data_IF_989424583796
#
_entry.id   IF_989424583796
#
_cell.length_a   1.000
_cell.length_b   1.000
_cell.length_c   1.000
_cell.angle_alpha   90.00
_cell.angle_beta   90.00
_cell.angle_gamma   90.00
#
_symmetry.space_group_name_H-M   'P 1'
#
loop_
_entity.id
_entity.type
_entity.pdbx_description
1 polymer ?
#
# COMPACT_ATOMS: atom_id res chain seq x y z
N UNK A 1 -6.64 31.63 -28.41
CA UNK A 1 -5.74 31.06 -27.42
C UNK A 1 -6.02 29.32 -26.85
N UNK A 2 -5.47 28.65 -27.37
CA UNK A 2 -5.68 27.49 -27.19
C UNK A 2 -5.66 26.63 -25.60
N UNK A 3 -6.25 26.78 -24.73
CA UNK A 3 -6.21 26.15 -23.36
C UNK A 3 -6.64 24.89 -23.60
N UNK A 4 -5.46 24.17 -24.09
CA UNK A 4 -5.18 23.25 -24.37
C UNK A 4 -4.41 22.76 -22.57
N UNK A 5 -5.57 21.74 -21.98
CA UNK A 5 -5.28 20.98 -21.13
C UNK A 5 -4.12 20.16 -21.21
N UNK A 6 -3.31 20.60 -20.44
CA UNK A 6 -1.84 20.22 -19.75
C UNK A 6 -2.04 18.88 -19.17
N UNK A 7 -1.80 17.95 -19.59
CA UNK A 7 -1.79 16.73 -19.42
C UNK A 7 -0.60 16.36 -18.84
N UNK A 8 -0.77 15.61 -17.39
CA UNK A 8 0.85 15.23 -16.71
C UNK A 8 1.59 14.58 -17.44
N UNK A 9 2.21 14.51 -17.48
CA UNK A 9 3.10 14.18 -18.14
C UNK A 9 3.51 12.78 -18.05
N UNK A 10 3.90 11.69 -18.82
CA UNK A 10 4.28 10.60 -18.37
C UNK A 10 5.03 10.65 -17.29
N UNK A 11 4.79 9.76 -15.99
CA UNK A 11 5.23 9.74 -14.66
C UNK A 11 6.14 8.44 -15.41
N UNK A 12 7.42 8.34 -15.68
CA UNK A 12 8.53 7.28 -15.67
C UNK A 12 8.61 7.16 -14.32
N UNK A 13 7.81 6.01 -13.99
CA UNK A 13 8.05 5.50 -13.03
C UNK A 13 9.38 4.32 -12.78
N UNK A 14 9.94 4.97 -12.32
CA UNK A 14 11.40 4.00 -11.84
C UNK A 14 11.09 2.33 -11.70
N UNK A 15 11.41 1.91 -12.60
CA UNK A 15 11.27 0.53 -12.31
C UNK A 15 11.29 -0.58 -11.13
N UNK A 16 11.91 -0.10 -10.32
CA UNK A 16 12.76 -0.74 -8.84
C UNK A 16 11.99 -0.02 -7.53
N UNK A 17 10.96 0.49 -7.17
CA UNK A 17 10.75 0.95 -5.94
C UNK A 17 9.63 -0.73 -5.41
N UNK A 18 10.58 -0.81 -4.67
CA UNK A 18 10.19 -2.05 -3.83
C UNK A 18 8.78 -1.69 -3.39
N UNK A 19 7.94 -2.37 -3.43
CA UNK A 19 5.95 -2.53 -3.38
C UNK A 19 6.33 -2.75 -2.01
N UNK A 20 5.64 -1.59 -1.28
CA UNK A 20 5.64 -1.50 0.03
C UNK A 20 4.68 -2.49 0.89
N UNK A 21 3.63 -3.12 0.03
CA UNK A 21 2.83 -4.29 0.36
C UNK A 21 3.86 -5.51 0.96
N UNK A 22 5.12 -5.69 0.45
CA UNK A 22 6.02 -6.61 0.47
C UNK A 22 6.56 -6.74 1.80
N UNK A 23 7.09 -4.94 1.52
CA UNK A 23 8.08 -4.83 2.71
C UNK A 23 6.75 -5.11 4.39
N UNK A 24 5.66 -4.46 4.07
CA UNK A 24 5.12 -4.49 5.55
C UNK A 24 4.82 -6.20 5.75
N UNK A 25 5.02 -7.28 5.34
CA UNK A 25 4.79 -8.43 4.91
C UNK A 25 6.18 -8.87 5.85
N UNK A 26 7.16 -8.65 5.27
CA UNK A 26 8.44 -8.74 5.82
C UNK A 26 8.52 -8.28 7.09
N UNK A 27 8.28 -7.46 7.68
CA UNK A 27 7.94 -6.56 8.67
C UNK A 27 7.41 -7.48 9.93
N UNK A 28 5.99 -7.82 9.62
CA UNK A 28 5.07 -8.62 10.02
C UNK A 28 5.95 -9.94 10.61
N UNK A 29 6.42 -10.35 9.25
CA UNK A 29 7.29 -12.06 9.29
C UNK A 29 8.28 -11.94 10.27
N UNK A 30 9.03 -11.02 10.55
CA UNK A 30 9.58 -10.39 11.26
C UNK A 30 9.42 -10.64 12.62
N UNK A 31 8.59 -10.05 12.50
CA UNK A 31 7.82 -10.02 14.49
C UNK A 31 7.55 -11.23 14.82
N UNK A 32 6.81 -12.07 13.68
CA UNK A 32 6.27 -13.66 14.39
C UNK A 32 8.06 -14.35 14.89
N UNK A 33 8.76 -14.00 13.90
CA UNK A 33 10.35 -14.99 14.08
C UNK A 33 10.82 -14.32 15.57
N UNK A 34 10.95 -12.79 15.53
CA UNK A 34 11.20 -12.28 16.74
C UNK A 34 10.30 -12.83 17.85
N UNK A 35 9.25 -12.87 17.42
CA UNK A 35 8.57 -13.41 19.46
C UNK A 35 8.76 -14.89 19.39
N UNK A 36 9.26 -15.54 18.12
CA UNK A 36 9.77 -16.85 18.83
C UNK A 36 11.03 -17.10 19.49
N UNK A 37 12.07 -15.86 19.10
CA UNK A 37 13.48 -15.85 19.70
C UNK A 37 12.82 -15.49 21.09
N UNK A 38 12.20 -14.46 21.22
CA UNK A 38 11.87 -13.63 22.84
C UNK A 38 11.40 -15.22 23.53
N UNK A 39 10.30 -16.15 23.27
CA UNK A 39 9.38 -17.14 23.96
C UNK A 39 11.12 -18.24 24.12
N UNK A 40 12.22 -18.32 23.13
CA UNK A 40 12.99 -19.36 23.71
C UNK A 40 14.12 -18.84 24.91
N UNK A 41 14.16 -17.30 24.67
CA UNK A 41 15.23 -16.56 25.83
C UNK A 41 14.32 -16.97 27.31
N UNK A 42 12.87 -16.96 27.35
CA UNK A 42 12.56 -17.12 28.64
C UNK A 42 12.60 -18.68 28.90
N UNK A 43 12.58 -19.78 28.36
CA UNK A 43 12.84 -21.07 28.42
C UNK A 43 14.45 -21.62 28.53
N UNK A 44 15.53 -20.48 28.83
CA UNK A 44 16.70 -20.79 28.72
C UNK A 44 17.08 -20.50 30.31
N UNK A 45 17.74 -21.14 30.39
CA UNK A 45 18.78 -20.91 32.35
C UNK A 45 19.03 -19.64 32.38
N UNK A 46 18.80 -19.14 33.35
CA UNK A 46 19.71 -17.59 33.76
C UNK A 46 20.21 -17.75 34.66
N UNK A 47 21.26 -17.57 34.71
CA UNK A 47 22.46 -16.93 35.66
C UNK A 47 22.86 -15.54 36.14
N UNK A 48 22.52 -15.33 37.72
CA UNK A 48 22.54 -14.06 38.03
C UNK A 48 24.05 -14.42 38.65
N UNK A 49 24.47 -13.08 38.80
CA UNK A 49 25.53 -12.75 39.90
C UNK A 49 24.98 -11.41 40.39
N UNK A 50 24.68 -11.44 41.91
CA UNK A 50 24.60 -10.49 42.56
C UNK A 50 25.18 -9.94 43.98
N UNK A 51 25.76 -8.61 44.56
CA UNK A 51 26.91 -8.72 45.33
C UNK A 51 25.60 -7.31 45.98
N UNK A 52 25.81 -7.51 47.33
CA UNK A 52 25.80 -6.15 48.53
C UNK A 52 26.54 -5.90 49.17
N UNK A 53 26.77 -4.93 49.62
CA UNK A 53 27.94 -4.68 50.51
C UNK A 53 27.44 -3.09 51.03
N UNK A 54 27.89 -2.92 52.66
CA UNK A 54 27.78 -1.74 53.60
C UNK A 54 28.13 -2.25 54.67
N UNK A 55 27.60 -0.78 55.59
CA UNK A 55 28.05 -0.69 57.16
C UNK A 55 27.34 -0.97 57.76
N UNK A 56 27.28 -1.60 59.16
CA UNK A 56 25.62 -2.09 59.62
C UNK A 56 26.62 -2.31 61.18
N UNK A 57 25.99 -1.94 62.27
CA UNK A 57 25.75 -2.89 63.58
C UNK A 57 24.59 -3.00 64.10
N UNK A 58 24.89 -4.61 64.50
CA UNK A 58 25.60 -5.57 64.71
C UNK A 58 26.06 -6.30 62.65
N UNK A 59 27.48 -6.31 62.46
CA UNK A 59 27.66 -6.74 61.32
C UNK A 59 27.46 -7.65 60.60
N UNK A 60 28.13 -9.06 60.08
CA UNK A 60 27.78 -10.11 59.36
C UNK A 60 27.64 -11.04 61.08
N UNK A 61 28.32 -10.80 61.74
CA UNK A 61 28.90 -11.55 63.22
C UNK A 61 27.46 -10.90 64.32
N UNK A 62 26.27 -11.78 64.87
CA UNK A 62 25.50 -11.53 65.25
C UNK A 62 25.81 -11.50 66.88
N UNK A 63 26.88 -11.96 67.50
CA UNK A 63 27.43 -12.03 68.56
C UNK A 63 28.27 -10.75 69.09
N UNK A 64 28.72 -10.07 68.25
CA UNK A 64 29.41 -8.63 68.30
C UNK A 64 28.86 -7.80 67.83
N UNK A 65 28.67 -6.70 68.93
CA UNK A 65 28.01 -5.61 68.96
C UNK A 65 28.70 -4.10 67.98
N UNK A 66 29.93 -4.41 67.70
CA UNK A 66 31.25 -3.75 66.89
C UNK A 66 30.69 -3.51 65.28
N UNK A 67 30.77 -2.06 65.18
CA UNK A 67 30.70 -1.87 63.37
C UNK A 67 31.40 -2.50 62.99
N UNK A 68 30.85 -3.12 62.10
CA UNK A 68 31.12 -3.74 60.71
C UNK A 68 31.39 -3.63 59.48
N UNK A 69 32.10 -3.84 58.66
CA UNK A 69 31.97 -3.16 56.94
C UNK A 69 31.47 -5.54 56.58
N UNK A 70 30.43 -5.12 56.01
CA UNK A 70 30.35 -6.68 55.59
C UNK A 70 29.91 -6.78 54.04
N UNK A 71 29.99 -7.78 53.11
CA UNK A 71 29.97 -7.84 52.05
C UNK A 71 28.97 -8.97 51.61
N UNK A 72 28.22 -9.02 50.99
CA UNK A 72 27.75 -10.94 50.47
C UNK A 72 27.51 -10.85 48.85
N UNK A 73 28.13 -11.79 48.34
CA UNK A 73 28.73 -11.81 46.95
C UNK A 73 28.00 -13.44 46.67
N UNK A 74 26.96 -13.69 45.59
CA UNK A 74 26.44 -14.82 45.48
C UNK A 74 26.12 -15.10 43.75
N UNK A 75 26.02 -16.19 43.62
CA UNK A 75 25.02 -16.89 42.36
C UNK A 75 24.52 -17.33 42.12
N UNK A 76 22.69 -16.82 41.34
CA UNK A 76 21.64 -18.09 41.70
C UNK A 76 21.55 -18.21 40.05
N UNK A 77 21.06 -19.64 40.10
CA UNK A 77 20.89 -20.22 38.58
C UNK A 77 19.53 -20.47 38.56
N UNK A 78 18.24 -19.85 37.95
CA UNK A 78 17.18 -20.31 37.57
C UNK A 78 17.00 -21.06 36.76
N UNK A 79 16.40 -22.32 36.40
CA UNK A 79 16.44 -22.91 35.34
C UNK A 79 14.56 -23.19 35.55
N UNK A 80 14.11 -23.40 34.48
CA UNK A 80 12.74 -23.02 34.30
C UNK A 80 12.19 -24.27 33.38
N UNK A 81 12.10 -25.29 34.16
CA UNK A 81 11.46 -26.60 33.48
C UNK A 81 9.89 -27.10 32.93
N UNK A 82 9.39 -25.82 33.50
CA UNK A 82 7.99 -25.83 33.06
C UNK A 82 7.67 -25.03 31.36
N UNK A 83 8.93 -23.98 31.29
CA UNK A 83 8.72 -23.47 30.31
C UNK A 83 9.16 -24.15 29.06
N UNK A 84 9.78 -25.16 28.94
CA UNK A 84 10.17 -25.62 27.76
C UNK A 84 8.73 -26.56 26.95
N UNK A 85 8.14 -26.81 27.97
CA UNK A 85 6.50 -26.97 27.19
C UNK A 85 5.61 -26.38 26.77
N UNK A 86 5.67 -25.07 27.64
CA UNK A 86 5.06 -23.62 27.27
C UNK A 86 5.41 -23.16 25.81
N UNK A 87 7.07 -23.43 25.82
CA UNK A 87 7.73 -22.77 24.74
C UNK A 87 7.28 -23.99 23.21
N UNK A 88 7.26 -25.59 23.27
CA UNK A 88 6.45 -26.18 22.13
C UNK A 88 5.15 -25.69 22.08
N UNK A 89 4.39 -25.46 23.09
CA UNK A 89 3.03 -24.95 22.64
C UNK A 89 2.98 -23.49 21.51
N UNK A 90 3.80 -22.76 22.46
CA UNK A 90 3.87 -21.13 21.49
C UNK A 90 4.44 -21.21 19.93
N UNK A 91 5.30 -22.14 20.01
CA UNK A 91 6.11 -22.65 18.57
C UNK A 91 5.21 -23.12 17.10
N UNK A 92 4.04 -23.64 18.08
CA UNK A 92 3.50 -24.35 17.24
C UNK A 92 2.17 -23.15 16.85
N UNK A 93 1.67 -22.17 18.02
CA UNK A 93 0.85 -21.01 17.52
C UNK A 93 1.44 -20.39 16.65
N UNK A 94 2.63 -19.96 16.53
CA UNK A 94 4.22 -19.00 15.66
C UNK A 94 3.90 -19.52 14.45
N UNK A 95 3.62 -21.11 14.13
CA UNK A 95 3.95 -21.15 12.80
C UNK A 95 2.25 -21.44 12.32
N UNK A 96 1.40 -21.45 13.19
CA UNK A 96 -0.11 -21.35 12.52
C UNK A 96 0.05 -19.74 12.12
N UNK A 97 0.28 -19.04 12.81
CA UNK A 97 0.63 -17.40 12.75
C UNK A 97 1.24 -17.03 11.08
N UNK A 98 2.06 -18.02 11.00
CA UNK A 98 3.29 -17.57 9.62
C UNK A 98 2.29 -18.09 8.63
N UNK A 99 1.80 -19.58 8.89
CA UNK A 99 0.41 -20.19 7.72
C UNK A 99 -0.66 -19.03 7.14
N UNK A 100 -1.25 -18.37 8.56
CA UNK A 100 -1.89 -17.28 8.23
C UNK A 100 -1.84 -16.27 7.59
N UNK A 101 -0.45 -16.05 7.89
CA UNK A 101 0.24 -14.48 7.22
C UNK A 101 0.20 -14.85 6.13
N UNK A 102 1.14 -16.02 5.48
CA UNK A 102 1.23 -16.38 3.73
C UNK A 102 -0.62 -16.20 3.43
N UNK A 103 -0.73 -17.18 3.88
CA UNK A 103 -2.48 -17.38 3.37
C UNK A 103 -3.19 -15.89 3.00
N UNK A 104 -2.68 -15.44 3.51
CA UNK A 104 -3.36 -13.44 4.02
C UNK A 104 -2.42 -12.60 2.11
N UNK A 105 -1.41 -13.05 2.46
CA UNK A 105 -0.53 -12.53 1.45
C UNK A 105 -0.53 -13.04 0.08
N UNK A 106 -1.42 -14.18 -0.16
CA UNK A 106 -1.91 -14.86 -1.36
C UNK A 106 -2.94 -14.03 -1.81
N UNK A 107 -4.18 -14.33 -1.05
CA UNK A 107 -5.23 -13.67 -1.24
C UNK A 107 -5.77 -12.27 -1.23
N UNK A 108 -4.59 -11.53 -0.62
CA UNK A 108 -4.25 -9.95 -1.04
C UNK A 108 -3.62 -9.69 -2.45
N UNK A 109 -2.84 -10.58 -2.68
CA UNK A 109 -1.74 -10.39 -4.29
C UNK A 109 -2.98 -10.52 -5.23
N UNK A 110 -3.97 -12.13 -5.19
CA UNK A 110 -5.13 -12.16 -6.13
C UNK A 110 -5.81 -11.14 -6.02
N UNK A 111 -5.97 -10.25 -5.00
CA UNK A 111 -6.89 -9.43 -4.76
C UNK A 111 -6.62 -8.21 -6.23
N UNK A 112 -5.10 -8.18 -5.51
CA UNK A 112 -4.71 -6.57 -6.24
C UNK A 112 -4.62 -7.15 -7.29
N UNK A 113 -4.22 -8.37 -8.03
CA UNK A 113 -4.18 -8.66 -9.55
C UNK A 113 -5.41 -8.48 -10.13
N UNK A 114 -6.15 -8.53 -9.88
CA UNK A 114 -7.78 -8.60 -10.34
C UNK A 114 -7.89 -6.95 -10.10
N UNK A 115 -7.57 -6.07 -9.54
CA UNK A 115 -8.01 -5.18 -9.95
C UNK A 115 -7.23 -4.66 -10.21
N UNK A 116 -5.76 -4.34 -11.02
CA UNK A 116 -5.36 -3.91 -11.70
C UNK A 116 -5.74 -4.84 -13.29
N UNK A 117 -6.10 -5.85 -12.99
CA UNK A 117 -6.56 -6.21 -14.59
C UNK A 117 -8.05 -5.36 -14.89
N UNK A 118 -8.82 -5.35 -14.08
CA UNK A 118 -10.07 -4.37 -14.06
C UNK A 118 -9.66 -3.00 -14.23
N UNK A 119 -8.84 -2.28 -13.82
CA UNK A 119 -8.52 -0.91 -14.49
C UNK A 119 -7.68 -1.35 -15.38
N UNK A 120 -6.96 -2.01 -15.84
CA UNK A 120 -6.53 -2.26 -17.30
C UNK A 120 -7.78 -2.43 -18.09
N UNK A 121 -8.40 -3.08 -18.56
CA UNK A 121 -9.72 -3.45 -18.87
C UNK A 121 -10.48 -2.21 -19.48
N UNK A 122 -10.53 -1.37 -18.31
CA UNK A 122 -11.48 -0.06 -18.65
C UNK A 122 -10.66 0.68 -18.96
N UNK A 123 -9.50 1.12 -18.87
CA UNK A 123 -8.54 1.75 -19.68
C UNK A 123 -8.36 1.37 -21.15
N UNK A 124 -8.68 -0.06 -21.33
CA UNK A 124 -8.85 -0.65 -23.31
C UNK A 124 -9.92 -0.52 -23.28
N UNK A 125 -10.96 0.25 -22.55
CA UNK A 125 -12.46 0.07 -23.41
C UNK A 125 -12.78 1.74 -23.50
N UNK A 126 -12.07 2.44 -22.43
CA UNK A 126 -11.95 4.15 -22.66
C UNK A 126 -11.46 4.38 -24.00
N UNK A 127 -9.92 3.81 -24.29
CA UNK A 127 -9.16 3.74 -25.39
C UNK A 127 -9.91 3.85 -26.81
N UNK A 128 -10.61 2.68 -27.17
CA UNK A 128 -11.31 2.20 -27.87
C UNK A 128 -12.45 3.10 -27.96
N UNK A 129 -13.34 4.06 -26.60
CA UNK A 129 -14.78 4.63 -27.10
C UNK A 129 -14.04 5.62 -27.20
N UNK A 130 -12.65 6.42 -26.97
CA UNK A 130 -12.19 7.52 -27.60
C UNK A 130 -11.89 7.54 -29.23
N UNK A 131 -11.62 6.59 -29.68
CA UNK A 131 -11.28 6.11 -31.19
C UNK A 131 -12.37 6.08 -31.77
N UNK A 132 -13.75 6.11 -31.49
CA UNK A 132 -15.03 5.85 -31.75
C UNK A 132 -15.34 7.18 -31.82
N UNK A 133 -15.39 8.42 -31.13
CA UNK A 133 -15.63 9.56 -30.85
C UNK A 133 -15.32 10.26 -31.26
N UNK A 134 -13.51 10.30 -31.55
CA UNK A 134 -12.39 10.78 -32.67
C UNK A 134 -13.48 10.64 -34.36
N UNK A 135 -13.55 9.83 -34.60
CA UNK A 135 -14.77 9.32 -35.93
C UNK A 135 -15.65 10.12 -35.88
N UNK A 136 -16.32 9.80 -34.83
CA UNK A 136 -17.83 11.02 -34.66
C UNK A 136 -17.73 12.72 -34.60
N UNK A 137 -16.78 12.85 -34.31
CA UNK A 137 -16.22 14.04 -34.55
C UNK A 137 -16.16 14.71 -35.87
N UNK A 138 -15.10 14.00 -36.65
CA UNK A 138 -14.72 14.13 -37.86
C UNK A 138 -15.80 13.84 -38.73
N UNK A 139 -17.68 13.26 -38.76
CA UNK A 139 -18.61 13.30 -39.39
C UNK A 139 -19.20 13.97 -38.98
N UNK A 140 -19.45 14.76 -37.99
CA UNK A 140 -20.31 16.21 -37.19
C UNK A 140 -19.56 17.42 -37.73
N UNK A 141 -18.21 17.55 -37.98
CA UNK A 141 -17.63 18.09 -38.65
C UNK A 141 -17.27 18.24 -40.75
N UNK A 142 -17.80 17.15 -40.93
CA UNK A 142 -18.15 16.95 -42.59
C UNK A 142 -19.72 17.96 -42.73
N UNK A 143 -20.21 17.06 -41.75
CA UNK A 143 -21.89 17.42 -42.00
C UNK A 143 -21.80 18.95 -41.80
N UNK A 144 -21.27 19.68 -40.66
CA UNK A 144 -20.82 21.42 -40.19
C UNK A 144 -20.79 21.50 -41.83
N UNK A 145 -19.23 21.39 -42.54
CA UNK A 145 -18.99 22.15 -43.61
C UNK A 145 -20.08 21.79 -44.49
N UNK A 146 -20.66 20.54 -44.84
CA UNK A 146 -22.00 20.64 -45.88
C UNK A 146 -22.83 21.32 -46.07
N UNK A 147 -23.38 21.47 -44.50
CA UNK A 147 -24.55 22.61 -44.71
C UNK A 147 -24.09 24.12 -43.77
N UNK A 148 -22.94 24.67 -44.03
CA UNK A 148 -22.53 25.65 -44.03
C UNK A 148 -22.00 26.30 -45.30
N UNK A 149 -21.95 25.17 -46.13
CA UNK A 149 -22.00 25.57 -47.73
C UNK A 149 -22.84 25.78 -48.60
N UNK A 150 -24.01 24.82 -48.42
CA UNK A 150 -25.54 24.95 -48.48
C UNK A 150 -26.38 25.83 -48.10
N UNK A 151 -25.81 26.91 -46.78
CA UNK A 151 -26.61 27.72 -46.25
C UNK A 151 -26.29 29.26 -47.47
N UNK A 152 -24.20 28.90 -47.76
CA UNK A 152 -23.75 30.05 -48.49
C UNK A 152 -24.63 30.13 -49.82
N UNK A 153 -25.39 29.05 -50.11
CA UNK A 153 -26.07 29.08 -51.33
C UNK A 153 -27.25 29.34 -51.13
N UNK A 154 -27.92 29.47 -50.05
CA UNK A 154 -29.08 30.16 -50.03
C UNK A 154 -30.44 28.57 -49.45
N UNK A 155 -29.82 27.50 -49.71
CA UNK A 155 -30.73 25.98 -49.54
C UNK A 155 -30.49 25.82 -48.38
N UNK A 156 -30.25 26.42 -47.39
CA UNK A 156 -30.92 25.78 -46.38
C UNK A 156 -30.57 27.20 -45.11
N UNK A 157 -31.19 27.15 -43.64
CA UNK A 157 -31.60 28.05 -43.24
C UNK A 157 -30.32 28.23 -42.13
N UNK A 158 -30.42 29.47 -41.22
CA UNK A 158 -29.28 29.51 -40.07
C UNK A 158 -29.57 28.78 -39.21
N UNK A 159 -30.32 28.03 -38.59
CA UNK A 159 -31.00 27.59 -37.89
C UNK A 159 -30.44 26.41 -37.98
N UNK A 160 -30.44 25.56 -39.50
CA UNK A 160 -29.55 24.40 -39.37
C UNK A 160 -27.91 24.29 -39.33
N UNK A 161 -27.52 25.31 -39.72
CA UNK A 161 -25.77 25.67 -39.31
C UNK A 161 -25.49 25.92 -37.90
N UNK A 162 -26.27 26.46 -36.82
CA UNK A 162 -26.43 26.65 -35.65
C UNK A 162 -26.42 25.15 -35.04
N UNK A 163 -27.41 24.45 -35.47
CA UNK A 163 -27.58 22.27 -34.76
C UNK A 163 -26.17 22.37 -35.73
N UNK A 164 -26.12 22.37 -36.53
CA UNK A 164 -24.84 21.57 -37.13
C UNK A 164 -23.79 22.01 -36.23
N UNK A 165 -23.41 23.21 -35.90
CA UNK A 165 -22.22 23.32 -34.98
C UNK A 165 -22.11 23.47 -33.66
N UNK A 166 -23.36 23.16 -33.02
CA UNK A 166 -23.97 22.59 -31.79
C UNK A 166 -23.65 21.11 -31.60
N UNK A 167 -24.11 20.21 -32.58
CA UNK A 167 -23.93 18.76 -32.63
C UNK A 167 -22.04 18.40 -32.83
N UNK A 168 -21.11 19.52 -33.51
CA UNK A 168 -19.93 19.00 -33.67
C UNK A 168 -19.19 19.57 -32.02
N UNK A 169 -20.02 20.47 -31.45
CA UNK A 169 -19.39 20.89 -30.17
C UNK A 169 -19.43 19.91 -29.05
N UNK A 170 -20.76 18.88 -29.07
CA UNK A 170 -21.59 18.33 -28.34
C UNK A 170 -20.50 17.06 -28.22
N UNK A 171 -20.01 16.69 -29.54
CA UNK A 171 -19.20 15.57 -30.01
C UNK A 171 -18.16 15.87 -29.59
N UNK A 172 -17.12 16.99 -29.55
CA UNK A 172 -15.93 17.26 -28.84
C UNK A 172 -16.07 17.51 -27.29
N UNK A 173 -17.13 17.70 -26.76
CA UNK A 173 -17.15 17.73 -25.31
C UNK A 173 -17.74 15.90 -24.98
N UNK A 174 -17.98 15.40 -25.11
CA UNK A 174 -18.05 13.98 -24.71
C UNK A 174 -16.50 13.20 -25.21
N UNK A 175 -15.74 13.61 -26.14
CA UNK A 175 -14.58 12.99 -26.48
C UNK A 175 -13.64 13.14 -25.58
N UNK A 176 -13.76 14.71 -25.04
CA UNK A 176 -12.71 15.40 -23.51
C UNK A 176 -13.37 14.83 -22.42
N UNK A 177 -14.61 14.29 -22.19
CA UNK A 177 -14.81 13.92 -21.29
C UNK A 177 -14.32 12.62 -21.16
N UNK A 178 -14.03 11.61 -22.13
CA UNK A 178 -13.92 10.23 -21.97
C UNK A 178 -12.26 10.34 -21.90
N UNK A 179 -11.37 11.53 -22.55
CA UNK A 179 -10.14 11.73 -22.28
C UNK A 179 -9.36 11.92 -20.98
N UNK A 180 -10.50 12.85 -20.18
CA UNK A 180 -10.47 12.60 -18.60
C UNK A 180 -10.44 11.51 -17.64
N UNK A 181 -12.06 10.83 -18.35
CA UNK A 181 -11.79 9.40 -17.51
C UNK A 181 -10.71 8.45 -17.69
N UNK A 182 -9.97 8.82 -18.92
CA UNK A 182 -8.95 7.90 -19.06
C UNK A 182 -7.50 8.11 -18.51
N UNK A 183 -7.63 9.26 -18.20
CA UNK A 183 -6.30 9.81 -17.21
C UNK A 183 -6.88 9.63 -15.62
N UNK A 184 -7.98 9.87 -15.52
CA UNK A 184 -8.19 9.54 -14.31
C UNK A 184 -8.15 7.81 -14.01
N UNK A 185 -8.39 6.89 -14.78
CA UNK A 185 -8.26 5.68 -14.60
C UNK A 185 -6.83 4.89 -14.71
N UNK A 186 -5.91 5.97 -15.46
CA UNK A 186 -4.55 6.01 -15.27
C UNK A 186 -3.93 5.83 -14.14
N UNK A 187 -4.15 7.52 -13.55
CA UNK A 187 -4.16 7.73 -12.12
C UNK A 187 -4.16 6.29 -11.10
N UNK A 188 -5.38 6.10 -11.22
CA UNK A 188 -6.19 5.09 -10.44
C UNK A 188 -4.81 3.92 -10.67
N UNK A 189 -4.48 3.84 -11.65
CA UNK A 189 -3.78 2.03 -12.24
C UNK A 189 -2.27 2.54 -11.53
N UNK A 190 -1.81 3.70 -11.71
CA UNK A 190 -0.54 4.43 -11.13
C UNK A 190 -0.74 3.89 -9.40
N UNK A 191 -1.82 4.81 -8.77
CA UNK A 191 -2.29 4.66 -7.43
C UNK A 191 -2.68 3.45 -7.15
N UNK A 192 -2.85 2.41 -7.79
CA UNK A 192 -2.76 0.88 -6.96
C UNK A 192 -1.50 0.18 -7.35
N UNK A 193 -0.45 0.95 -7.78
CA UNK A 193 1.17 0.15 -8.28
C UNK A 193 1.67 1.04 -6.64
N UNK A 194 1.12 2.19 -6.30
CA UNK A 194 1.99 3.16 -5.50
C UNK A 194 1.46 3.01 -3.93
N UNK A 195 0.21 3.59 -4.07
CA UNK A 195 -0.25 3.97 -2.42
C UNK A 195 -0.49 2.66 -1.59
N UNK A 196 0.47 1.89 -1.78
CA UNK A 196 0.62 0.58 -0.40
C UNK A 196 1.50 1.64 0.38
N UNK A 197 2.05 2.59 -0.16
CA UNK A 197 3.46 3.30 0.59
C UNK A 197 2.43 4.21 1.47
N UNK A 198 1.32 4.24 1.45
CA UNK A 198 0.95 5.57 2.78
C UNK A 198 -0.29 5.01 3.28
N UNK A 199 -0.09 4.43 4.34
CA UNK A 199 -1.28 4.57 5.77
C UNK A 199 -0.28 4.25 7.08
N UNK A 200 0.48 5.75 7.20
CA UNK A 200 1.01 5.04 8.42
C UNK A 200 1.05 6.66 8.86
N UNK A 201 -0.41 7.46 9.43
CA UNK A 201 -0.36 8.15 10.67
C UNK A 201 -1.66 7.19 11.77
#
# INVERSE_FOLDING_TARGET
MEDSLVVPGHMTVQETVADPFYERFDIEKRKVELSAKVSLSGARPRAYFFGAGGYARPGLDIFDNSPDVYGVAGLSLVIPISAWRDHRQFRRVLDYKMELLESAKNSAQIERNASLAGVQGEIIALERKIENDKRLVEKCRNIRVVVTKLHNLGEVAAADVTEALTGEANAMVEMERHSLELLRARIRKNRLVTSFNIVQE
#
